data_IF_866697134039
#
_entry.id   IF_866697134039
#
_cell.length_a   1.000
_cell.length_b   1.000
_cell.length_c   1.000
_cell.angle_alpha   90.00
_cell.angle_beta   90.00
_cell.angle_gamma   90.00
#
_symmetry.space_group_name_H-M   'P 1'
#
loop_
_entity.id
_entity.type
_entity.pdbx_description
1 polymer ?
#
# COMPACT_ATOMS: atom_id res chain seq x y z
N UNK A 1 -11.31 9.11 16.40
CA UNK A 1 -10.00 9.44 15.54
C UNK A 1 -10.54 8.14 14.32
N UNK A 2 -10.73 8.27 13.03
CA UNK A 2 -11.25 7.45 11.85
C UNK A 2 -10.47 6.22 11.75
N UNK A 3 -10.42 5.18 12.44
CA UNK A 3 -9.39 3.98 12.30
C UNK A 3 -9.96 2.60 10.94
N UNK A 4 -9.25 2.12 10.55
CA UNK A 4 -9.06 1.36 9.61
C UNK A 4 -9.03 -0.37 10.25
N UNK A 5 -10.00 -1.29 9.68
CA UNK A 5 -10.04 -2.28 9.68
C UNK A 5 -9.21 -3.26 8.64
N UNK A 6 -8.43 -4.05 8.93
CA UNK A 6 -7.15 -4.36 7.64
C UNK A 6 -7.63 -5.96 8.39
N UNK A 7 -8.15 -6.70 7.57
CA UNK A 7 -8.31 -8.28 7.18
C UNK A 7 -7.27 -8.46 5.98
N UNK A 8 -7.04 -9.66 6.88
CA UNK A 8 -6.17 -11.06 5.65
C UNK A 8 -6.84 -12.07 5.37
N UNK A 9 -6.89 -12.69 4.68
CA UNK A 9 -7.37 -14.31 4.61
C UNK A 9 -6.73 -15.57 4.66
N UNK A 10 -5.19 -15.04 4.18
CA UNK A 10 -4.24 -16.45 3.93
C UNK A 10 -2.77 -15.70 4.25
N UNK A 11 -1.90 -16.82 4.64
CA UNK A 11 -2.39 -17.80 4.91
C UNK A 11 -3.53 -18.54 6.35
N UNK A 12 -3.16 -17.31 7.24
CA UNK A 12 -4.08 -17.49 8.86
C UNK A 12 -5.31 -15.83 7.98
N UNK A 13 -6.70 -16.17 8.62
CA UNK A 13 -7.14 -14.85 8.76
C UNK A 13 -7.05 -14.33 9.78
N UNK A 14 -6.90 -13.23 9.77
CA UNK A 14 -6.56 -11.73 10.86
C UNK A 14 -6.99 -10.89 10.34
N UNK A 15 -7.33 -10.45 11.70
CA UNK A 15 -8.34 -8.90 11.65
C UNK A 15 -7.85 -7.99 12.69
N UNK A 16 -7.31 -6.29 12.34
CA UNK A 16 -6.89 -5.97 13.26
C UNK A 16 -7.28 -4.01 13.16
N UNK A 17 -7.18 -3.48 13.67
CA UNK A 17 -7.71 -1.98 14.01
C UNK A 17 -6.39 -1.03 14.27
N UNK A 18 -6.18 -0.04 12.91
CA UNK A 18 -4.95 0.65 12.89
C UNK A 18 -5.46 1.81 12.23
N UNK A 19 -4.91 3.01 12.59
CA UNK A 19 -4.58 4.27 12.65
C UNK A 19 -3.96 4.45 10.95
N UNK A 20 -4.48 5.10 10.01
CA UNK A 20 -4.64 5.97 8.82
C UNK A 20 -2.83 5.97 9.09
N UNK A 21 -1.92 6.24 9.69
CA UNK A 21 -0.72 6.73 9.92
C UNK A 21 0.10 5.33 10.09
N UNK A 22 -0.56 4.56 11.07
CA UNK A 22 0.05 3.05 10.61
C UNK A 22 0.08 2.51 9.68
N UNK A 23 -1.38 2.45 9.05
CA UNK A 23 -1.79 1.85 7.79
C UNK A 23 -0.21 2.29 6.30
N UNK A 24 -0.39 3.50 6.50
CA UNK A 24 0.70 3.88 5.40
C UNK A 24 2.03 3.64 5.79
N UNK A 25 2.48 3.44 7.06
CA UNK A 25 3.79 3.19 7.81
C UNK A 25 3.84 1.76 7.36
N UNK A 26 3.02 0.89 7.60
CA UNK A 26 2.46 -0.84 7.50
C UNK A 26 2.70 -0.83 5.78
N UNK A 27 1.92 -0.28 5.27
CA UNK A 27 1.82 -0.65 3.30
C UNK A 27 1.74 0.71 2.72
N UNK A 28 2.23 1.15 2.65
CA UNK A 28 2.67 2.28 1.61
C UNK A 28 2.32 1.56 0.49
N UNK A 29 2.01 2.67 -0.61
CA UNK A 29 2.57 1.91 -2.23
C UNK A 29 3.72 2.86 -2.44
N UNK A 30 4.38 1.97 -2.96
CA UNK A 30 5.64 1.36 -3.51
C UNK A 30 6.07 0.61 -4.40
N UNK A 31 7.17 0.70 -4.58
CA UNK A 31 8.22 -0.02 -5.63
C UNK A 31 9.51 0.35 -5.48
N UNK A 32 10.21 -1.45 -4.64
CA UNK A 32 11.58 -1.46 -4.13
C UNK A 32 12.01 -2.93 -4.83
N UNK A 33 13.39 -2.26 -4.40
CA UNK A 33 14.10 -4.13 -5.40
C UNK A 33 14.54 -4.76 -3.77
N UNK A 34 14.19 -5.83 -3.60
CA UNK A 34 14.41 -6.71 -2.36
C UNK A 34 15.94 -7.75 -2.86
N UNK A 35 17.11 -8.24 -2.44
CA UNK A 35 17.87 -8.50 -2.33
C UNK A 35 17.51 -10.33 -2.98
N UNK A 36 16.57 -11.32 -2.33
CA UNK A 36 16.22 -12.26 -2.83
C UNK A 36 14.57 -12.48 -3.40
N UNK A 37 13.74 -11.24 -3.02
CA UNK A 37 12.68 -11.43 -3.38
C UNK A 37 12.11 -10.80 -4.92
N UNK A 38 13.12 -9.68 -5.80
CA UNK A 38 13.28 -9.03 -6.61
C UNK A 38 12.29 -8.02 -6.43
N UNK A 39 11.88 -7.70 -7.99
CA UNK A 39 10.86 -6.52 -7.46
C UNK A 39 9.61 -6.81 -6.68
N UNK A 40 9.30 -5.65 -5.88
CA UNK A 40 8.36 -5.88 -4.95
C UNK A 40 7.25 -4.35 -5.30
N UNK A 41 6.31 -4.86 -5.42
CA UNK A 41 5.15 -3.19 -5.67
C UNK A 41 4.17 -3.56 -4.45
N UNK A 42 4.00 -2.75 -4.51
CA UNK A 42 2.74 -2.30 -3.28
C UNK A 42 1.87 -1.37 -3.66
N UNK A 43 0.15 -1.56 -3.94
CA UNK A 43 -0.76 -1.14 -4.40
C UNK A 43 -1.68 -0.98 -3.82
N UNK A 44 -2.42 0.08 -3.72
CA UNK A 44 -3.72 0.14 -3.34
C UNK A 44 -5.01 0.06 -4.24
N UNK A 45 -5.93 -0.51 -4.59
CA UNK A 45 -6.96 -1.01 -5.33
C UNK A 45 -8.11 -0.88 -5.21
N UNK A 46 -9.00 0.03 -5.64
CA UNK A 46 -10.45 0.03 -5.47
C UNK A 46 -11.00 -0.70 -6.89
N UNK A 47 -12.40 -0.62 -7.02
CA UNK A 47 -13.02 -1.16 -8.30
C UNK A 47 -12.46 -0.62 -9.51
N UNK A 48 -12.34 0.83 -9.24
CA UNK A 48 -12.20 1.95 -10.38
C UNK A 48 -11.01 2.20 -10.35
N UNK A 49 -10.04 2.13 -9.77
CA UNK A 49 -8.75 2.48 -9.62
C UNK A 49 -7.52 2.10 -8.92
N UNK A 50 -6.79 1.89 -9.78
CA UNK A 50 -4.98 1.31 -9.04
C UNK A 50 -4.43 2.57 -8.89
N UNK A 51 -3.55 2.49 -7.55
CA UNK A 51 -3.07 3.46 -6.80
C UNK A 51 -1.54 2.87 -6.77
N UNK A 52 -0.46 3.07 -8.14
CA UNK A 52 0.64 2.45 -7.82
C UNK A 52 1.84 3.44 -7.95
N UNK A 53 2.59 3.31 -7.99
CA UNK A 53 4.02 4.53 -8.76
C UNK A 53 3.89 4.59 -9.98
N UNK A 54 3.50 3.88 -10.83
CA UNK A 54 3.24 4.11 -12.21
C UNK A 54 2.24 4.74 -12.49
N UNK A 55 0.93 4.77 -11.85
CA UNK A 55 -0.29 6.05 -12.18
C UNK A 55 -0.41 6.97 -11.36
N UNK A 56 0.47 7.14 -9.92
CA UNK A 56 0.49 8.63 -9.60
C UNK A 56 1.44 9.41 -9.92
N UNK A 57 1.48 10.62 -9.94
CA UNK A 57 1.69 11.99 -10.68
C UNK A 57 3.17 11.49 -10.08
N UNK A 58 4.49 11.89 -10.62
CA UNK A 58 5.90 11.65 -10.56
C UNK A 58 6.21 12.81 -9.23
N UNK A 59 5.85 14.13 -9.39
CA UNK A 59 6.04 15.13 -7.98
C UNK A 59 5.40 14.83 -7.01
N UNK A 60 4.63 13.56 -6.48
CA UNK A 60 3.89 13.02 -5.53
C UNK A 60 5.23 11.52 -5.23
N UNK A 61 5.95 11.12 -6.05
CA UNK A 61 6.58 10.38 -5.92
C UNK A 61 7.80 10.53 -4.91
N UNK A 62 8.83 9.90 -4.08
CA UNK A 62 10.07 10.13 -3.50
C UNK A 62 10.79 9.07 -3.78
N UNK A 63 12.04 9.58 -4.65
CA UNK A 63 13.07 8.30 -4.56
C UNK A 63 14.13 8.40 -3.43
N UNK A 64 14.17 7.39 -3.00
CA UNK A 64 15.07 6.71 -2.32
C UNK A 64 16.24 5.82 -2.45
N UNK A 65 16.21 5.99 -3.93
CA UNK A 65 17.10 4.82 -4.19
C UNK A 65 18.62 5.03 -4.01
N UNK A 66 19.47 4.23 -3.02
CA UNK A 66 20.45 4.21 -2.98
C UNK A 66 21.55 3.39 -3.94
N UNK A 67 21.61 2.12 -3.45
CA UNK A 67 22.05 0.68 -4.55
C UNK A 67 20.97 0.17 -4.85
N UNK A 68 19.97 0.24 -4.48
CA UNK A 68 18.33 -0.77 -5.35
C UNK A 68 17.34 0.23 -5.06
N UNK A 69 16.89 0.20 -6.57
CA UNK A 69 15.24 0.89 -6.51
C UNK A 69 14.31 0.97 -5.44
N UNK A 70 14.57 2.37 -4.93
CA UNK A 70 12.84 2.06 -3.84
C UNK A 70 12.29 3.37 -4.25
N UNK A 71 11.09 3.29 -4.84
CA UNK A 71 10.43 4.49 -5.26
C UNK A 71 9.15 4.47 -4.16
N UNK A 72 8.73 5.68 -3.31
CA UNK A 72 7.12 5.56 -2.35
C UNK A 72 6.95 6.79 -3.01
N UNK A 73 5.48 6.75 -2.38
CA UNK A 73 4.62 8.04 -2.82
C UNK A 73 4.75 8.31 -1.64
N UNK A 74 4.79 9.96 -1.76
CA UNK A 74 4.84 10.57 -0.30
C UNK A 74 3.62 10.52 0.21
N UNK A 75 4.08 10.34 1.46
CA UNK A 75 2.84 10.25 2.94
C UNK A 75 1.61 11.23 2.76
N UNK A 76 1.86 12.49 2.47
CA UNK A 76 0.61 13.16 2.15
C UNK A 76 -0.17 13.10 1.65
N UNK A 77 0.22 13.02 0.18
CA UNK A 77 -0.51 11.83 -0.93
C UNK A 77 -1.03 10.76 -0.55
N UNK A 78 -0.32 9.95 0.02
CA UNK A 78 -1.21 8.29 0.82
C UNK A 78 -2.28 8.78 1.49
N UNK A 79 -2.11 10.22 2.52
CA UNK A 79 -3.40 10.30 3.54
C UNK A 79 -4.15 10.91 2.77
N UNK A 80 -4.21 12.16 1.46
CA UNK A 80 -4.87 12.27 0.43
C UNK A 80 -5.59 11.25 -0.17
N UNK A 81 -5.39 10.39 -0.48
CA UNK A 81 -6.01 9.55 -1.40
C UNK A 81 -7.02 8.53 -0.49
N UNK A 82 -6.03 7.92 1.10
CA UNK A 82 -7.56 7.65 2.11
C UNK A 82 -7.89 8.17 2.60
N UNK A 83 -8.09 9.51 2.49
CA UNK A 83 -9.28 10.17 2.91
C UNK A 83 -10.70 10.18 2.18
N UNK A 84 -10.54 9.37 0.77
CA UNK A 84 -11.35 9.13 0.02
C UNK A 84 -11.92 7.96 -0.42
N UNK A 85 -11.09 6.95 0.34
CA UNK A 85 -11.28 5.77 0.56
C UNK A 85 -12.02 5.13 1.09
N UNK A 86 -13.36 4.75 1.02
CA UNK A 86 -14.39 4.04 2.15
C UNK A 86 -13.87 2.34 2.11
N UNK A 87 -13.06 1.35 1.29
CA UNK A 87 -12.46 0.44 1.36
C UNK A 87 -12.07 0.10 -0.29
N UNK A 88 -10.49 -0.77 0.43
CA UNK A 88 -10.08 -0.73 -0.86
C UNK A 88 -9.17 -2.11 -0.60
N UNK A 89 -8.33 -2.80 -1.72
CA UNK A 89 -7.58 -3.98 -1.28
C UNK A 89 -5.91 -2.95 -1.43
N UNK A 90 -5.12 -3.81 -0.62
CA UNK A 90 -3.57 -3.84 -0.32
C UNK A 90 -3.16 -4.88 -0.70
N UNK A 91 -2.68 -4.79 -2.12
CA UNK A 91 -2.08 -5.86 -2.63
C UNK A 91 -0.15 -5.59 -2.78
N UNK A 92 0.11 -6.42 -2.25
CA UNK A 92 2.03 -6.99 -2.40
C UNK A 92 2.60 -7.87 -3.53
N UNK A 93 2.71 -7.43 -4.66
CA UNK A 93 3.40 -8.44 -5.47
C UNK A 93 5.19 -8.49 -5.30
N UNK A 94 4.72 -9.62 -5.41
CA UNK A 94 6.76 -10.25 -5.72
C UNK A 94 6.64 -11.79 -5.81
N UNK A 95 8.00 -11.76 -6.66
CA UNK A 95 8.43 -13.52 -6.88
C UNK A 95 6.96 -14.20 -7.38
N UNK A 96 6.28 -13.76 -8.45
CA UNK A 96 5.06 -14.07 -9.52
C UNK A 96 4.19 -14.68 -8.00
N UNK A 97 3.96 -13.58 -6.48
CA UNK A 97 2.90 -14.15 -5.58
C UNK A 97 2.69 -12.74 -5.77
N UNK A 98 1.20 -13.10 -4.71
CA UNK A 98 0.57 -11.69 -4.19
C UNK A 98 -0.07 -12.07 -3.17
N UNK A 99 0.08 -11.13 -2.25
CA UNK A 99 -0.72 -11.47 -0.69
C UNK A 99 -1.44 -10.05 -1.01
N UNK A 100 -3.11 -10.15 -0.64
CA UNK A 100 -3.71 -9.25 -0.77
C UNK A 100 -4.36 -8.65 0.86
N UNK A 101 -4.65 -7.56 0.89
CA UNK A 101 -5.15 -6.97 2.51
C UNK A 101 -6.49 -6.79 2.16
N UNK A 102 -7.19 -6.87 3.02
CA UNK A 102 -8.55 -5.49 3.11
C UNK A 102 -8.36 -4.58 3.82
N UNK A 103 -8.52 -3.31 3.39
CA UNK A 103 -8.98 -2.25 4.02
C UNK A 103 -10.26 -1.57 4.19
N UNK A 104 -10.46 -1.18 5.11
CA UNK A 104 -11.94 -0.96 5.55
C UNK A 104 -12.21 0.63 6.64
N UNK A 105 -12.39 1.57 5.98
CA UNK A 105 -13.10 2.64 7.15
C UNK A 105 -13.85 2.30 8.04
N UNK A 106 -13.82 2.16 9.55
CA UNK A 106 -15.12 2.04 10.35
C UNK A 106 -14.93 3.44 11.51
N UNK A 107 -15.85 4.22 11.47
CA UNK A 107 -16.65 4.87 11.85
C UNK A 107 -16.56 4.99 13.71
#
# INVERSE_FOLDING_TARGET
MEKIKLKRFFPTKMEIEITPQQLISMFPIELQEHPFMGEIKRVWKTSDTIYSIDTIDKKFIEDMTLERKYLQVKKEKMMDILSSLKEFEIILYYEDKEDIYIAQKVE
#
